data_IF_079914711787
#
_entry.id   IF_079914711787
#
_cell.length_a   1.000
_cell.length_b   1.000
_cell.length_c   1.000
_cell.angle_alpha   90.00
_cell.angle_beta   90.00
_cell.angle_gamma   90.00
#
_symmetry.space_group_name_H-M   'P 1'
#
loop_
_entity.id
_entity.type
_entity.pdbx_description
1 polymer ?
#
# COMPACT_ATOMS: atom_id res chain seq x y z
N UNK A 1 1.23 -6.60 20.54
CA UNK A 1 1.83 -5.69 20.34
C UNK A 1 2.74 -5.95 18.92
N UNK A 2 2.42 -4.58 18.44
CA UNK A 2 2.45 -4.71 16.91
C UNK A 2 4.03 -4.11 16.08
N UNK A 3 4.87 -5.05 15.46
CA UNK A 3 6.08 -4.14 15.36
C UNK A 3 6.06 -3.48 14.15
N UNK A 4 5.43 -3.22 13.00
CA UNK A 4 5.20 -2.27 12.29
C UNK A 4 3.68 -1.77 11.75
N UNK A 5 3.35 -0.69 11.26
CA UNK A 5 2.42 -0.23 10.35
C UNK A 5 2.71 -0.45 9.16
N UNK A 6 1.20 -1.83 8.17
CA UNK A 6 0.98 -1.79 6.80
C UNK A 6 0.16 -1.26 6.36
N UNK A 7 0.11 -0.65 5.39
CA UNK A 7 -1.02 0.33 4.64
C UNK A 7 -1.22 -0.32 3.49
N UNK A 8 -2.08 -1.54 3.02
CA UNK A 8 -2.40 -1.74 1.91
C UNK A 8 -3.67 -1.00 1.66
N UNK A 9 -4.22 -1.61 0.18
CA UNK A 9 -5.46 -0.69 -0.78
C UNK A 9 -4.88 -0.66 -1.97
N UNK A 10 -5.65 -0.76 -2.76
CA UNK A 10 -5.54 -0.16 -4.21
C UNK A 10 -4.73 0.78 -4.72
N UNK A 11 -4.04 0.27 -6.18
CA UNK A 11 -3.10 1.53 -6.56
C UNK A 11 -4.18 2.76 -6.52
N UNK A 12 -3.21 3.86 -6.06
CA UNK A 12 -3.98 5.06 -6.29
C UNK A 12 -4.53 5.53 -4.90
N UNK A 13 -5.00 4.56 -4.27
CA UNK A 13 -5.65 4.72 -3.05
C UNK A 13 -5.19 6.09 -1.93
N UNK A 14 -4.23 6.13 -2.17
CA UNK A 14 -3.23 7.30 -1.18
C UNK A 14 -2.37 6.71 0.29
N UNK A 15 -2.45 5.63 0.07
CA UNK A 15 -1.21 4.96 0.70
C UNK A 15 0.26 5.76 0.77
N UNK A 16 1.17 6.15 -0.02
CA UNK A 16 2.04 6.60 0.02
C UNK A 16 1.72 8.26 0.76
N UNK A 17 0.74 8.37 0.36
CA UNK A 17 0.96 10.04 1.01
C UNK A 17 0.31 10.07 2.90
N UNK A 18 -0.60 9.18 2.54
CA UNK A 18 -1.37 9.02 4.31
C UNK A 18 0.22 8.25 5.00
N UNK A 19 0.67 7.22 4.40
CA UNK A 19 1.60 6.72 5.12
C UNK A 19 2.88 7.89 5.53
N UNK A 20 3.59 9.02 4.85
CA UNK A 20 3.89 9.81 5.14
C UNK A 20 4.03 10.58 6.27
N UNK A 21 2.41 11.25 6.06
CA UNK A 21 2.32 12.40 7.04
C UNK A 21 2.12 11.12 8.27
N UNK A 22 1.54 10.22 8.63
CA UNK A 22 1.15 9.01 9.54
C UNK A 22 3.19 8.83 10.40
N UNK A 23 3.72 8.30 9.45
CA UNK A 23 4.75 8.50 9.90
C UNK A 23 5.48 9.46 10.46
N UNK A 24 5.35 10.44 10.34
CA UNK A 24 6.09 11.58 10.67
C UNK A 24 5.17 11.98 12.14
N UNK A 25 3.88 11.75 12.20
CA UNK A 25 3.17 12.04 13.14
C UNK A 25 3.37 11.34 14.65
N UNK A 26 3.54 9.84 14.17
CA UNK A 26 3.86 9.02 15.25
C UNK A 26 5.38 8.78 15.40
N UNK A 27 6.15 9.50 14.71
CA UNK A 27 7.51 9.75 14.66
C UNK A 27 8.46 8.46 14.51
N UNK A 28 7.41 7.92 13.04
CA UNK A 28 8.08 6.49 12.84
C UNK A 28 8.76 6.40 11.37
N UNK A 29 9.75 5.89 11.03
CA UNK A 29 10.24 5.78 9.65
C UNK A 29 9.09 5.59 8.81
N UNK A 30 9.12 6.24 7.70
CA UNK A 30 8.10 5.67 6.66
C UNK A 30 9.04 4.78 5.50
N UNK A 31 8.48 4.15 4.71
CA UNK A 31 9.24 3.14 3.82
C UNK A 31 8.32 2.59 2.81
N UNK A 32 8.62 2.69 1.87
CA UNK A 32 7.65 2.50 0.21
C UNK A 32 8.48 1.31 -0.50
N UNK A 33 7.51 -0.37 -0.53
CA UNK A 33 7.78 -1.45 -0.68
C UNK A 33 8.29 -0.83 -2.58
N UNK A 34 7.43 -0.13 -3.67
CA UNK A 34 7.86 -0.37 -4.55
C UNK A 34 8.90 0.49 -5.01
N UNK A 35 9.55 1.73 -3.87
CA UNK A 35 10.33 2.58 -3.88
C UNK A 35 11.89 1.62 -3.63
N UNK A 36 11.48 1.05 -2.91
CA UNK A 36 12.53 0.03 -2.22
C UNK A 36 13.29 -0.82 -3.38
N UNK A 37 12.14 -1.68 -3.74
CA UNK A 37 12.36 -2.60 -4.78
C UNK A 37 13.23 -1.73 -6.47
N UNK A 38 12.59 -0.59 -6.40
CA UNK A 38 12.89 0.37 -7.58
C UNK A 38 14.60 0.65 -7.18
N UNK A 39 14.95 1.33 -6.81
CA UNK A 39 16.06 1.38 -6.13
C UNK A 39 16.93 0.22 -6.08
N UNK A 40 16.61 -0.72 -5.39
CA UNK A 40 17.43 -2.14 -5.29
C UNK A 40 17.62 -2.54 -6.72
N UNK A 41 16.87 -2.72 -7.44
CA UNK A 41 16.67 -3.60 -9.09
C UNK A 41 17.58 -1.97 -10.39
N UNK A 42 17.52 -0.30 -9.53
CA UNK A 42 18.08 0.39 -10.91
C UNK A 42 16.94 0.42 -11.41
N UNK A 43 15.39 -0.04 -11.69
CA UNK A 43 14.81 0.26 -13.00
C UNK A 43 12.86 0.19 -12.25
N UNK A 44 12.31 0.87 -13.09
CA UNK A 44 11.09 1.07 -12.52
C UNK A 44 10.56 -0.15 -12.24
N UNK A 45 9.41 -0.52 -11.57
CA UNK A 45 8.08 -1.45 -11.36
C UNK A 45 7.89 -2.03 -13.16
N UNK A 46 7.54 -1.04 -13.24
CA UNK A 46 6.86 -1.43 -15.08
C UNK A 46 8.15 -2.40 -15.84
N UNK A 47 9.22 -1.44 -16.04
CA UNK A 47 10.63 -2.40 -16.83
C UNK A 47 10.84 -4.20 -16.13
N UNK A 48 10.82 -3.81 -14.62
CA UNK A 48 10.73 -5.27 -14.39
C UNK A 48 9.66 -6.08 -14.38
N UNK A 49 8.40 -5.87 -14.75
CA UNK A 49 7.21 -6.46 -15.57
C UNK A 49 7.63 -7.26 -16.57
N UNK A 50 7.59 -6.29 -16.99
CA UNK A 50 7.93 -5.95 -18.73
C UNK A 50 9.37 -7.12 -19.07
N UNK A 51 10.48 -7.14 -18.88
CA UNK A 51 11.51 -8.00 -18.59
C UNK A 51 11.97 -9.38 -18.12
N UNK A 52 11.32 -9.40 -16.75
CA UNK A 52 11.65 -10.28 -16.13
C UNK A 52 9.96 -11.03 -15.79
N UNK A 53 8.93 -10.39 -15.65
CA UNK A 53 7.48 -11.03 -15.52
C UNK A 53 7.35 -10.90 -14.10
N UNK A 54 5.77 -10.91 -14.00
CA UNK A 54 4.78 -10.93 -12.72
C UNK A 54 5.72 -11.98 -11.59
N UNK A 55 5.85 -13.26 -12.11
CA UNK A 55 6.47 -13.98 -10.68
C UNK A 55 7.57 -13.18 -10.13
N UNK A 56 8.47 -13.10 -11.04
CA UNK A 56 9.99 -12.38 -10.65
C UNK A 56 9.69 -11.21 -9.37
N UNK A 57 8.88 -10.37 -10.31
CA UNK A 57 8.40 -9.04 -9.38
C UNK A 57 7.83 -9.44 -7.85
N UNK A 58 7.02 -10.30 -7.68
CA UNK A 58 6.04 -10.94 -6.83
C UNK A 58 7.26 -11.50 -5.58
N UNK A 59 8.50 -12.14 -5.99
CA UNK A 59 9.07 -12.54 -5.19
C UNK A 59 10.11 -11.22 -5.01
N UNK A 60 10.29 -10.58 -5.45
CA UNK A 60 10.82 -9.40 -4.88
C UNK A 60 10.11 -8.38 -3.94
N UNK A 61 8.85 -8.46 -4.28
CA UNK A 61 7.92 -7.91 -3.10
C UNK A 61 8.17 -8.59 -1.66
N UNK A 62 7.63 -10.09 -2.04
CA UNK A 62 7.88 -10.88 -0.72
C UNK A 62 9.41 -10.46 0.14
N UNK A 63 10.56 -10.52 -0.74
CA UNK A 63 12.04 -10.46 -0.17
C UNK A 63 11.73 -9.31 1.18
N UNK A 64 11.34 -7.97 0.45
CA UNK A 64 11.50 -6.65 0.64
C UNK A 64 10.44 -6.16 1.91
N UNK A 65 9.23 -7.13 2.05
CA UNK A 65 8.05 -6.83 2.92
C UNK A 65 9.13 -7.97 4.24
N UNK A 66 9.56 -8.88 3.92
CA UNK A 66 10.38 -9.83 4.62
C UNK A 66 11.10 -9.41 5.77
N UNK A 67 12.28 -8.65 4.79
CA UNK A 67 13.36 -7.70 5.01
C UNK A 67 13.30 -6.79 6.07
N UNK A 68 12.22 -5.61 5.91
CA UNK A 68 11.18 -4.60 6.51
C UNK A 68 10.62 -5.24 7.88
N UNK A 69 10.10 -6.47 7.63
CA UNK A 69 9.61 -6.80 8.99
C UNK A 69 10.69 -7.41 10.14
N UNK A 70 11.94 -7.43 9.83
CA UNK A 70 13.27 -7.59 10.79
C UNK A 70 13.34 -6.55 11.51
N UNK A 71 13.15 -5.33 11.51
CA UNK A 71 13.63 -3.89 12.19
C UNK A 71 11.28 -3.62 12.35
N UNK A 72 11.63 -2.77 13.82
CA UNK A 72 10.40 -2.23 14.03
C UNK A 72 10.16 -0.98 13.94
N UNK A 73 9.38 -0.42 14.46
CA UNK A 73 8.92 1.34 13.91
C UNK A 73 8.78 1.44 12.87
N UNK A 74 8.27 0.98 12.01
CA UNK A 74 7.80 1.04 10.53
C UNK A 74 6.39 1.96 9.81
N UNK A 75 6.29 2.52 9.28
CA UNK A 75 4.71 2.52 8.49
C UNK A 75 5.45 2.01 7.14
N UNK A 76 5.11 0.90 6.75
CA UNK A 76 5.19 0.60 5.02
C UNK A 76 4.22 0.48 4.60
N UNK A 77 4.06 1.15 3.34
CA UNK A 77 3.20 1.20 2.09
C UNK A 77 3.52 0.07 1.16
N UNK A 78 2.70 -0.23 1.00
CA UNK A 78 2.79 -1.51 -0.09
C UNK A 78 2.44 -1.21 -1.27
N UNK A 79 2.36 -2.30 -2.76
CA UNK A 79 2.00 -1.88 -3.74
C UNK A 79 0.31 -2.68 -3.49
N UNK A 80 -0.75 -2.50 -4.48
CA UNK A 80 -1.56 -2.95 -4.65
C UNK A 80 -1.78 -4.16 -4.56
N UNK A 81 -1.03 -5.07 -5.54
CA UNK A 81 -0.94 -6.66 -5.41
C UNK A 81 0.09 -7.28 -3.94
N UNK A 82 0.62 -6.74 -3.90
CA UNK A 82 1.49 -7.22 -2.43
C UNK A 82 0.27 -8.03 -1.18
N UNK A 83 -0.55 -7.33 -0.83
CA UNK A 83 -1.59 -8.42 0.11
C UNK A 83 -2.11 -9.74 -0.68
N UNK A 84 -2.26 -9.89 -1.48
CA UNK A 84 -3.09 -10.77 -2.70
C UNK A 84 -1.82 -12.13 -3.15
N UNK A 85 -0.25 -11.53 -3.37
CA UNK A 85 0.69 -12.31 -3.69
C UNK A 85 1.32 -12.66 -2.80
N UNK A 86 1.84 -11.89 -1.55
CA UNK A 86 2.77 -12.41 -0.91
C UNK A 86 2.29 -12.27 0.47
N UNK A 87 2.39 -12.94 1.30
CA UNK A 87 2.62 -13.29 3.08
C UNK A 87 3.23 -11.25 3.97
N UNK A 88 1.92 -11.14 4.58
CA UNK A 88 2.26 -10.28 5.53
C UNK A 88 2.98 -10.31 7.13
N UNK A 89 4.14 -10.05 7.40
CA UNK A 89 4.39 -10.47 8.48
C UNK A 89 3.08 -10.54 9.63
N UNK A 90 2.91 -11.21 10.76
CA UNK A 90 2.02 -11.54 11.31
C UNK A 90 2.04 -10.62 12.65
N UNK A 91 2.70 -9.77 13.16
CA UNK A 91 3.40 -8.77 14.24
C UNK A 91 2.93 -7.08 13.83
N UNK A 92 2.34 -7.00 12.34
CA UNK A 92 1.96 -6.10 11.12
C UNK A 92 0.71 -5.68 11.60
N UNK A 93 0.70 -3.94 12.11
CA UNK A 93 -0.91 -3.58 11.81
C UNK A 93 -1.43 -3.53 10.88
N UNK A 94 -2.36 -4.37 10.02
CA UNK A 94 -2.69 -4.01 8.77
C UNK A 94 -3.88 -2.89 8.56
N UNK A 95 -3.65 -1.99 7.93
CA UNK A 95 -4.58 -0.37 7.84
C UNK A 95 -5.10 -0.50 6.63
N UNK A 96 -6.05 -0.93 6.04
CA UNK A 96 -6.97 -0.63 4.81
C UNK A 96 -6.90 1.03 4.23
N UNK A 97 -6.72 1.37 3.44
CA UNK A 97 -6.94 2.76 2.90
C UNK A 97 -8.08 2.77 1.85
N UNK A 98 -9.26 2.37 2.22
CA UNK A 98 -10.19 2.13 1.45
C UNK A 98 -11.02 3.32 0.21
N UNK A 99 -10.65 3.38 -0.48
CA UNK A 99 -10.85 4.27 -1.55
C UNK A 99 -11.77 3.94 -3.14
N UNK A 100 -13.45 4.11 -3.11
CA UNK A 100 -13.75 3.85 -4.04
C UNK A 100 -12.88 3.48 -5.80
N UNK A 101 -13.64 2.74 -6.39
CA UNK A 101 -12.68 3.41 -8.11
C UNK A 101 -12.80 4.17 -8.56
N UNK A 102 -14.35 4.70 -8.44
CA UNK A 102 -14.51 5.86 -9.33
C UNK A 102 -13.76 7.35 -8.01
N UNK A 103 -13.73 7.28 -7.11
CA UNK A 103 -12.70 8.43 -6.05
C UNK A 103 -11.30 7.82 -6.42
N UNK A 104 -10.82 6.71 -6.86
CA UNK A 104 -9.31 6.63 -7.31
C UNK A 104 -8.97 7.54 -8.53
N UNK A 105 -9.82 6.86 -9.90
CA UNK A 105 -10.13 7.69 -11.27
C UNK A 105 -9.88 8.97 -10.86
N UNK A 106 -10.53 9.49 -10.28
CA UNK A 106 -10.76 10.82 -10.31
C UNK A 106 -9.97 11.96 -9.83
N UNK A 107 -8.92 11.15 -8.54
CA UNK A 107 -7.83 12.12 -8.36
C UNK A 107 -6.63 11.79 -9.01
N UNK A 108 -6.31 10.70 -9.72
CA UNK A 108 -5.05 10.26 -10.58
C UNK A 108 -5.20 11.44 -11.83
N UNK A 109 -4.68 12.34 -12.30
CA UNK A 109 -3.70 12.90 -13.56
C UNK A 109 -3.97 11.83 -14.54
N UNK A 110 -4.05 12.23 -15.97
CA UNK A 110 -3.63 11.69 -16.91
C UNK A 110 -2.68 11.22 -16.84
N UNK A 111 -1.52 11.72 -16.38
CA UNK A 111 -0.38 11.67 -16.58
C UNK A 111 0.21 10.67 -15.75
N UNK A 112 -0.77 10.34 -14.25
CA UNK A 112 0.04 9.57 -13.64
C UNK A 112 -0.88 8.22 -13.63
N UNK A 113 -2.28 8.64 -14.22
CA UNK A 113 -2.57 6.74 -15.32
C UNK A 113 -1.82 6.23 -16.47
N UNK A 114 -0.94 7.05 -16.72
CA UNK A 114 -0.31 6.84 -17.89
C UNK A 114 1.61 5.86 -17.52
N UNK A 115 1.60 6.00 -16.61
CA UNK A 115 2.27 5.49 -15.84
C UNK A 115 2.23 4.07 -14.78
N UNK A 116 0.74 3.63 -15.06
CA UNK A 116 0.12 2.86 -13.91
C UNK A 116 -0.17 1.81 -15.45
N UNK A 117 0.51 0.92 -16.17
CA UNK A 117 -0.36 -0.03 -17.25
C UNK A 117 -1.57 -0.49 -16.95
N UNK A 118 -2.00 -1.23 -15.59
CA UNK A 118 -3.17 -1.53 -15.25
C UNK A 118 -3.92 -0.64 -15.27
N UNK A 119 -4.03 1.05 -15.40
CA UNK A 119 -5.43 1.96 -15.25
C UNK A 119 -5.11 2.33 -16.80
N UNK A 120 -4.71 2.28 -17.83
CA UNK A 120 -4.81 2.29 -19.26
C UNK A 120 -5.97 1.34 -19.20
N UNK A 121 -7.17 0.01 -19.33
CA UNK A 121 -7.95 -0.59 -19.35
C UNK A 121 -9.06 -0.41 -18.29
N UNK A 122 -9.78 0.63 -17.95
CA UNK A 122 -10.28 0.88 -16.68
C UNK A 122 -11.24 -0.77 -16.44
N UNK A 123 -12.11 -0.77 -17.47
CA UNK A 123 -12.60 -1.88 -17.49
C UNK A 123 -11.92 -3.06 -16.56
N UNK A 124 -10.88 -3.12 -17.14
CA UNK A 124 -9.86 -4.23 -16.23
C UNK A 124 -9.67 -3.92 -15.48
N UNK A 125 -9.17 -2.60 -15.10
CA UNK A 125 -8.81 -2.10 -13.70
C UNK A 125 -9.61 -2.21 -12.78
N UNK A 126 -10.94 -2.17 -12.73
CA UNK A 126 -12.55 -2.34 -12.71
C UNK A 126 -12.46 -3.81 -11.96
N UNK A 127 -12.35 -4.63 -12.44
CA UNK A 127 -12.45 -5.86 -12.41
C UNK A 127 -11.31 -6.47 -11.59
N UNK A 128 -9.84 -6.35 -11.42
CA UNK A 128 -9.46 -6.22 -10.79
C UNK A 128 -9.31 -6.04 -9.25
N UNK A 129 -9.62 -4.66 -9.31
CA UNK A 129 -10.29 -3.58 -8.05
C UNK A 129 -11.58 -4.37 -7.34
N UNK A 130 -12.14 -4.56 -7.73
CA UNK A 130 -13.63 -5.93 -7.10
C UNK A 130 -13.31 -6.99 -6.89
N UNK A 131 -12.07 -7.90 -7.40
CA UNK A 131 -11.41 -8.94 -6.58
C UNK A 131 -10.48 -8.86 -5.76
N UNK A 132 -9.98 -7.73 -5.82
CA UNK A 132 -8.71 -7.23 -4.37
C UNK A 132 -9.30 -6.78 -3.27
N UNK A 133 -10.79 -6.14 -3.46
CA UNK A 133 -11.14 -5.73 -2.36
C UNK A 133 -11.57 -6.49 -1.22
N UNK A 134 -11.95 -7.71 -1.58
CA UNK A 134 -12.02 -8.75 -0.26
C UNK A 134 -10.99 -9.07 -0.01
N UNK A 135 -9.87 -9.07 -0.31
CA UNK A 135 -8.45 -9.65 0.36
C UNK A 135 -8.00 -8.22 1.13
N UNK A 136 -8.07 -7.31 0.70
CA UNK A 136 -8.11 -5.93 1.82
C UNK A 136 -9.28 -6.18 2.79
N UNK A 137 -10.44 -6.36 2.97
CA UNK A 137 -10.75 -6.28 4.02
C UNK A 137 -11.13 -7.58 5.11
N UNK A 138 -10.27 -8.48 4.54
CA UNK A 138 -10.29 -9.39 5.25
C UNK A 138 -8.75 -9.79 6.08
N UNK A 139 -7.98 -8.97 5.37
CA UNK A 139 -6.58 -8.87 6.33
C UNK A 139 -6.77 -7.96 6.95
N UNK A 140 -7.63 -6.81 7.02
CA UNK A 140 -6.95 -5.45 7.97
C UNK A 140 -7.85 -5.81 9.16
N UNK A 141 -6.56 -5.54 10.51
CA UNK A 141 -7.37 -4.73 11.58
C UNK A 141 -8.12 -3.55 11.06
N UNK A 142 -7.71 -2.64 11.15
CA UNK A 142 -8.51 -1.24 10.35
C UNK A 142 -8.92 -1.07 8.89
N UNK A 143 -9.86 -0.04 8.82
CA UNK A 143 -10.23 -0.12 7.50
C UNK A 143 -10.18 1.79 7.57
N UNK A 144 -10.12 2.32 7.05
CA UNK A 144 -10.26 4.01 6.77
C UNK A 144 -10.98 4.47 5.74
N UNK A 145 -12.35 5.22 5.87
CA UNK A 145 -12.94 5.29 4.59
C UNK A 145 -12.30 7.22 3.91
N UNK A 146 -11.18 6.07 3.20
CA UNK A 146 -10.18 7.31 1.88
C UNK A 146 -11.20 7.87 1.02
N UNK A 147 -12.31 7.86 0.77
CA UNK A 147 -13.13 8.70 0.04
C UNK A 147 -13.34 9.87 0.25
N UNK A 148 -12.68 10.37 1.30
CA UNK A 148 -12.41 12.12 1.57
C UNK A 148 -11.16 12.39 1.93
N UNK A 149 -10.61 13.80 2.21
CA UNK A 149 -9.29 14.32 2.45
C UNK A 149 -9.24 13.74 3.50
N UNK A 150 -7.43 13.40 3.04
CA UNK A 150 -6.26 13.10 4.41
C UNK A 150 -6.74 13.67 5.32
N UNK A 151 -6.70 15.08 5.77
CA UNK A 151 -7.22 15.82 6.75
C UNK A 151 -8.28 15.36 7.31
N UNK A 152 -9.55 14.67 6.78
CA UNK A 152 -11.07 14.82 7.17
C UNK A 152 -10.54 13.42 7.88
N UNK A 153 -9.66 12.27 7.66
CA UNK A 153 -9.98 10.69 7.75
C UNK A 153 -8.42 10.90 8.94
N UNK A 154 -6.97 11.75 8.92
CA UNK A 154 -6.38 11.78 9.73
C UNK A 154 -6.20 11.43 11.04
N UNK A 155 -7.17 12.15 11.80
CA UNK A 155 -7.12 12.01 12.61
C UNK A 155 -8.13 10.58 13.72
N UNK A 156 -9.24 10.27 12.67
CA UNK A 156 -9.56 8.65 13.07
C UNK A 156 -8.63 8.13 12.75
N UNK A 157 -7.66 7.81 12.32
CA UNK A 157 -6.62 6.73 11.96
C UNK A 157 -5.53 6.98 12.65
N UNK A 158 -5.01 8.12 13.25
CA UNK A 158 -4.50 8.35 14.31
C UNK A 158 -4.39 8.44 15.61
N UNK A 159 -5.87 8.05 16.20
CA UNK A 159 -6.87 8.00 17.01
C UNK A 159 -6.42 6.53 17.39
N UNK A 160 -6.58 5.96 16.67
CA UNK A 160 -6.81 4.17 16.29
C UNK A 160 -5.55 3.34 16.63
N UNK A 161 -4.53 4.18 15.69
CA UNK A 161 -3.31 3.67 15.57
C UNK A 161 -2.47 4.30 16.99
N UNK A 162 -2.87 5.01 17.73
CA UNK A 162 -2.28 5.28 19.07
C UNK A 162 -2.88 4.70 20.35
N UNK A 163 -4.04 4.15 19.82
CA UNK A 163 -4.81 3.03 21.25
C UNK A 163 -3.92 1.77 20.82
N UNK A 164 -3.18 1.73 19.78
CA UNK A 164 -2.44 0.14 19.60
C UNK A 164 -0.98 0.37 20.36
N UNK A 165 -0.88 -0.82 20.91
CA UNK A 165 0.12 -1.59 21.29
C UNK A 165 1.45 -1.83 20.66
N UNK A 166 2.11 -0.48 19.84
CA UNK A 166 3.22 0.18 19.12
C UNK A 166 4.57 -0.69 19.96
N UNK A 167 5.75 -1.47 18.69
CA UNK A 167 6.96 -1.30 19.53
C UNK A 167 7.83 -0.45 18.74
#
# INVERSE_FOLDING_TARGET
MYDNIVLIGFMGSGKTSVGKILARQIEKKFMDVDSLIEKEQQRSVTDIFNEKGEAYFRALEQKCITTLAQKTGQVISTGGGLPIHSAIPENSLIVYIDADFDVILNRLSVKERDKRPLLQDESKAKALFEERIHTYKELSHFRVDANQTIQTYMHVLLDFVLDQRLR
#
